data_IF_017835059594
#
_entry.id   IF_017835059594
#
_cell.length_a   1.000
_cell.length_b   1.000
_cell.length_c   1.000
_cell.angle_alpha   90.00
_cell.angle_beta   90.00
_cell.angle_gamma   90.00
#
_symmetry.space_group_name_H-M   'P 1'
#
loop_
_entity.id
_entity.type
_entity.pdbx_description
1 polymer ?
#
# COMPACT_ATOMS: atom_id res chain seq x y z
N UNK A 1 -10.63 13.13 16.31
CA UNK A 1 -10.94 12.15 15.88
C UNK A 1 -11.69 11.47 16.00
N UNK A 2 -12.44 11.70 16.36
CA UNK A 2 -14.28 10.62 17.14
C UNK A 2 -14.87 10.44 16.03
N UNK A 3 -15.08 11.27 15.34
CA UNK A 3 -16.27 10.60 14.10
C UNK A 3 -15.04 10.65 12.58
N UNK A 4 -13.99 10.77 12.49
CA UNK A 4 -12.99 10.68 11.20
C UNK A 4 -13.04 9.39 10.88
N UNK A 5 -13.26 9.24 9.17
CA UNK A 5 -12.67 8.19 8.44
C UNK A 5 -10.97 8.81 8.20
N UNK A 6 -9.97 7.91 8.32
CA UNK A 6 -8.70 7.56 7.35
C UNK A 6 -8.77 6.74 6.13
N UNK A 7 -8.69 8.00 5.60
CA UNK A 7 -8.02 6.65 4.22
C UNK A 7 -7.09 7.08 3.97
N UNK A 8 -6.46 5.27 4.17
CA UNK A 8 -4.78 5.05 4.10
C UNK A 8 -4.60 4.26 2.95
N UNK A 9 -4.15 4.83 1.91
CA UNK A 9 -4.21 4.46 0.10
C UNK A 9 -4.53 4.87 -1.16
N UNK A 10 -4.10 4.06 -2.14
CA UNK A 10 -2.71 3.01 -2.00
C UNK A 10 -2.24 3.00 -2.31
N UNK A 11 -1.67 2.62 -0.73
CA UNK A 11 -0.14 2.38 -0.92
C UNK A 11 0.67 1.18 -1.62
N UNK A 12 1.56 1.08 -2.30
CA UNK A 12 2.17 -0.13 -2.96
C UNK A 12 2.02 0.10 -4.08
N UNK A 13 1.31 0.82 -4.73
CA UNK A 13 1.10 1.43 -6.57
C UNK A 13 2.10 1.45 -6.93
N UNK A 14 3.36 2.66 -6.61
CA UNK A 14 4.56 3.15 -6.87
C UNK A 14 5.58 2.22 -7.03
N UNK A 15 5.30 1.51 -6.08
CA UNK A 15 6.51 -0.05 -5.73
C UNK A 15 6.26 -0.62 -6.40
N UNK A 16 5.51 -1.03 -7.64
CA UNK A 16 5.19 -2.00 -7.73
C UNK A 16 5.33 -1.02 -9.42
N UNK A 17 4.41 -0.19 -10.07
CA UNK A 17 4.30 0.25 -11.28
C UNK A 17 5.87 0.69 -11.87
N UNK A 18 6.45 1.49 -10.72
CA UNK A 18 7.94 1.85 -11.12
C UNK A 18 9.18 1.00 -11.72
N UNK A 19 9.15 -0.17 -10.83
CA UNK A 19 9.63 -1.36 -11.78
C UNK A 19 9.56 -1.90 -13.13
N UNK A 20 8.16 -2.07 -13.00
CA UNK A 20 6.77 -2.62 -14.21
C UNK A 20 7.48 -1.50 -15.33
N UNK A 21 7.45 -0.43 -15.05
CA UNK A 21 7.64 0.54 -16.19
C UNK A 21 9.00 0.61 -16.76
N UNK A 22 9.95 0.07 -15.81
CA UNK A 22 11.32 -0.14 -16.35
C UNK A 22 11.69 -1.44 -16.44
N UNK A 23 10.76 -2.34 -17.19
CA UNK A 23 11.01 -3.48 -17.69
C UNK A 23 11.24 -4.92 -16.59
N UNK A 24 11.11 -4.38 -15.03
CA UNK A 24 11.28 -5.44 -14.30
C UNK A 24 10.18 -7.01 -14.24
N UNK A 25 10.99 -8.07 -14.06
CA UNK A 25 10.22 -9.01 -14.28
C UNK A 25 9.41 -9.45 -12.50
N UNK A 26 8.30 -9.70 -12.63
CA UNK A 26 7.68 -9.79 -11.32
C UNK A 26 8.66 -10.68 -10.60
N UNK A 27 9.85 -11.89 -10.71
CA UNK A 27 10.31 -12.71 -9.21
C UNK A 27 11.31 -11.06 -9.15
N UNK A 28 11.56 -10.24 -9.93
CA UNK A 28 12.18 -9.27 -9.27
C UNK A 28 11.25 -8.45 -8.63
N UNK A 29 10.11 -8.20 -9.03
CA UNK A 29 9.21 -7.26 -7.78
C UNK A 29 8.78 -8.12 -6.67
N UNK A 30 8.66 -9.67 -6.94
CA UNK A 30 7.58 -10.72 -5.48
C UNK A 30 8.51 -10.14 -4.70
N UNK A 31 9.74 -9.79 -4.03
CA UNK A 31 10.49 -9.62 -2.90
C UNK A 31 10.10 -8.21 -2.19
N UNK A 32 9.57 -7.16 -3.12
CA UNK A 32 9.06 -6.17 -2.37
C UNK A 32 7.77 -6.29 -1.61
N UNK A 33 7.38 -7.47 -1.91
CA UNK A 33 5.70 -7.63 -1.43
C UNK A 33 5.45 -7.75 0.20
N UNK A 34 6.84 -8.31 0.66
CA UNK A 34 6.73 -8.44 2.61
C UNK A 34 7.25 -6.93 2.74
N UNK A 35 7.96 -6.20 2.36
CA UNK A 35 8.48 -4.78 2.44
C UNK A 35 7.13 -3.70 2.37
N UNK A 36 6.43 -3.84 1.22
CA UNK A 36 5.12 -3.03 1.07
C UNK A 36 4.42 -3.60 2.14
N UNK A 37 3.78 -4.49 2.25
CA UNK A 37 3.14 -4.86 3.29
C UNK A 37 3.63 -4.85 5.14
N UNK A 38 5.03 -4.31 5.29
CA UNK A 38 5.52 -3.89 6.23
C UNK A 38 5.47 -2.35 6.30
N UNK A 39 5.08 -2.02 5.40
CA UNK A 39 5.54 -0.11 5.43
C UNK A 39 4.11 0.37 5.89
N UNK A 40 2.81 -0.56 5.23
CA UNK A 40 1.51 -0.43 5.33
C UNK A 40 1.23 -0.85 6.71
N UNK A 41 1.72 -1.56 7.09
CA UNK A 41 1.02 -1.81 8.90
C UNK A 41 2.01 -1.47 9.96
N UNK A 42 3.27 -0.67 9.19
CA UNK A 42 4.01 0.37 10.16
C UNK A 42 3.10 1.65 9.94
N UNK A 43 2.98 2.22 9.14
CA UNK A 43 1.70 3.43 9.00
C UNK A 43 0.35 3.20 9.81
N UNK A 44 -0.03 1.81 9.68
CA UNK A 44 -1.29 2.01 9.89
C UNK A 44 -1.01 1.84 11.84
N UNK A 45 0.09 1.48 12.39
CA UNK A 45 0.05 1.21 13.46
C UNK A 45 0.49 2.84 14.61
N UNK A 46 1.34 4.08 13.19
CA UNK A 46 1.55 4.67 13.80
C UNK A 46 -0.17 5.61 13.87
N UNK A 47 -0.46 5.29 12.99
CA UNK A 47 -2.58 6.29 13.15
C UNK A 47 -3.19 5.68 14.19
N UNK A 48 -2.82 4.25 14.67
CA UNK A 48 -3.66 4.56 16.16
C UNK A 48 -3.57 4.80 17.02
N UNK A 49 -1.39 4.92 17.18
CA UNK A 49 -0.89 5.32 18.00
C UNK A 49 -1.56 6.97 18.09
N UNK A 50 -1.53 7.22 17.18
CA UNK A 50 -1.98 8.92 17.15
C UNK A 50 -3.21 9.13 17.57
N UNK A 51 -4.12 7.99 17.53
CA UNK A 51 -5.56 8.31 18.10
C UNK A 51 -6.34 8.31 16.76
N UNK A 52 -5.74 7.07 15.64
CA UNK A 52 -7.12 7.27 14.90
C UNK A 52 -7.92 5.79 15.38
N UNK A 53 -9.46 6.27 15.12
CA UNK A 53 -9.88 5.33 15.19
C UNK A 53 -10.56 4.49 14.13
N UNK A 54 -11.00 5.41 13.43
CA UNK A 54 -11.90 4.61 12.03
C UNK A 54 -11.06 4.62 10.81
N UNK A 55 -10.59 3.90 10.15
CA UNK A 55 -9.50 3.58 9.15
C UNK A 55 -10.18 2.67 8.01
N UNK A 56 -10.27 2.56 6.73
CA UNK A 56 -10.18 2.26 5.61
C UNK A 56 -8.75 2.23 4.65
N UNK A 57 -8.60 1.23 4.15
CA UNK A 57 -7.03 0.69 3.74
C UNK A 57 -7.24 0.13 2.65
N UNK A 58 -7.65 0.73 0.98
CA UNK A 58 -7.63 0.25 0.05
C UNK A 58 -6.44 -0.74 -0.51
N UNK A 59 -6.55 -1.75 -0.92
CA UNK A 59 -5.55 -2.42 -2.14
C UNK A 59 -5.56 -1.92 -3.01
N UNK A 60 -4.20 -2.19 -3.51
CA UNK A 60 -3.71 -1.58 -5.42
C UNK A 60 -4.94 -2.18 -6.30
N UNK A 61 -5.22 -1.66 -7.33
CA UNK A 61 -6.28 -2.45 -8.26
C UNK A 61 -5.24 -3.69 -9.02
N UNK A 62 -6.29 -4.28 -9.80
CA UNK A 62 -5.27 -5.38 -10.37
C UNK A 62 -4.76 -4.71 -11.81
N UNK A 63 -2.87 -4.84 -11.44
CA UNK A 63 -2.13 -4.48 -12.84
C UNK A 63 -2.29 -5.05 -13.63
N UNK A 64 -2.45 -5.89 -13.71
CA UNK A 64 -2.95 -7.41 -14.99
C UNK A 64 -4.10 -6.94 -15.64
N UNK A 65 -4.70 -6.35 -15.42
CA UNK A 65 -6.21 -6.10 -15.87
C UNK A 65 -6.46 -4.79 -16.37
N UNK A 66 -5.24 -3.76 -16.24
CA UNK A 66 -5.45 -2.10 -17.03
C UNK A 66 -5.46 -2.36 -18.42
N UNK A 67 -6.13 -1.77 -19.20
CA UNK A 67 -6.41 -1.93 -20.83
C UNK A 67 -4.80 -0.95 -21.00
#
# INVERSE_FOLDING_TARGET
MESSLFLVGEIGANDYNHPFSRNKTLEWVRPLVPQVISSIALSIKALIELGAKTMYVPGIFPLGCTP
#
